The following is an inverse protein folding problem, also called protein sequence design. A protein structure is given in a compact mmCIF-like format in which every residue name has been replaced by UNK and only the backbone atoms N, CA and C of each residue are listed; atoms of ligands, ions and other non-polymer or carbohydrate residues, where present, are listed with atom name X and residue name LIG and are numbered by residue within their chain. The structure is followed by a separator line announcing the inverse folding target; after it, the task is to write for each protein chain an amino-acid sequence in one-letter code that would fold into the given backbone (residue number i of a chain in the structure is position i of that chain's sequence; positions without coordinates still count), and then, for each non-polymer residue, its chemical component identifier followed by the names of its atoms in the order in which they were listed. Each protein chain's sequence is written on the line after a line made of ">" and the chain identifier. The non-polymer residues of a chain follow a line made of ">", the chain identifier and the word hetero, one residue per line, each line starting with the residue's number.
data_IF_384969227866
#
_entry.id   IF_384969227866
#
_cell.length_a   1.000
_cell.length_b   1.000
_cell.length_c   1.000
_cell.angle_alpha   90.00
_cell.angle_beta   90.00
_cell.angle_gamma   90.00
#
_symmetry.space_group_name_H-M   'P 1'
#
loop_
_entity.id
_entity.type
_entity.pdbx_description
1 polymer ?
#
# COMPACT_ATOMS: atom_id res chain seq x y z
N UNK A 1 36.30 -13.22 11.71
CA UNK A 1 35.92 -12.01 10.13
C UNK A 1 34.84 -10.95 10.50
N UNK A 2 35.22 -9.78 10.67
CA UNK A 2 34.38 -8.46 11.30
C UNK A 2 33.39 -8.96 10.08
N UNK A 3 31.84 -8.74 10.70
CA UNK A 3 30.76 -8.19 9.75
C UNK A 3 30.75 -6.85 9.41
N UNK A 4 30.85 -6.26 8.24
CA UNK A 4 30.89 -4.68 7.81
C UNK A 4 30.17 -4.20 8.70
N UNK A 5 29.86 -3.04 9.11
CA UNK A 5 29.21 -2.06 10.15
C UNK A 5 27.89 -2.06 9.23
N UNK A 6 27.71 -1.56 7.51
CA UNK A 6 27.09 -1.47 6.85
C UNK A 6 25.65 -3.00 6.80
N UNK A 7 26.84 -3.88 7.17
CA UNK A 7 25.76 -5.37 7.11
C UNK A 7 24.42 -5.15 8.08
N UNK A 8 25.28 -4.75 9.11
CA UNK A 8 24.36 -4.97 10.19
C UNK A 8 23.77 -3.93 10.56
N UNK A 9 23.73 -2.37 10.39
CA UNK A 9 22.97 -1.68 10.20
C UNK A 9 21.84 -1.79 8.76
N UNK A 10 22.14 -2.84 7.65
CA UNK A 10 21.16 -3.09 6.84
C UNK A 10 20.04 -3.95 7.39
N UNK A 11 20.44 -5.05 7.95
CA UNK A 11 20.29 -5.92 8.90
C UNK A 11 18.90 -5.23 9.68
N UNK A 12 19.53 -4.50 10.70
CA UNK A 12 18.69 -4.00 11.34
C UNK A 12 17.20 -2.97 11.00
N UNK A 13 17.95 -2.20 10.05
CA UNK A 13 16.55 -1.67 9.44
C UNK A 13 15.87 -1.86 8.18
N UNK A 14 16.28 -3.37 7.93
CA UNK A 14 14.97 -4.40 7.65
C UNK A 14 14.36 -4.86 8.51
N UNK A 15 14.31 -4.91 9.53
CA UNK A 15 13.98 -5.98 10.56
C UNK A 15 12.92 -4.68 10.91
N UNK A 16 13.39 -3.41 11.28
CA UNK A 16 12.93 -2.35 11.98
C UNK A 16 11.38 -2.16 10.45
N UNK A 17 11.91 -1.86 9.24
CA UNK A 17 10.79 -1.26 7.97
C UNK A 17 9.42 -2.71 8.24
N UNK A 18 10.14 -4.24 8.60
CA UNK A 18 9.84 -5.04 8.37
C UNK A 18 8.32 -5.04 9.15
N UNK A 19 8.65 -4.90 10.97
CA UNK A 19 7.93 -4.69 11.57
C UNK A 19 6.70 -3.45 11.54
N UNK A 20 7.03 -1.95 10.88
CA UNK A 20 6.17 -1.16 10.72
C UNK A 20 5.10 -1.97 9.83
N UNK A 21 5.67 -2.12 8.63
CA UNK A 21 5.07 -2.55 7.78
C UNK A 21 3.81 -3.80 8.00
N UNK A 22 4.27 -4.57 8.62
CA UNK A 22 3.23 -5.80 9.28
C UNK A 22 2.33 -5.16 10.10
N UNK A 23 3.09 -3.69 11.56
CA UNK A 23 1.63 -3.38 11.90
C UNK A 23 0.51 -2.58 11.11
N UNK A 24 1.46 -1.88 10.05
CA UNK A 24 0.25 -1.06 9.27
C UNK A 24 -0.47 -2.01 8.53
N UNK A 25 -0.28 -3.03 7.45
CA UNK A 25 -1.36 -4.19 7.55
C UNK A 25 -2.11 -4.42 7.94
N UNK A 26 -1.92 -4.69 9.42
CA UNK A 26 -2.85 -5.04 10.54
C UNK A 26 -3.62 -4.11 10.86
N UNK A 27 -3.62 -2.33 10.88
CA UNK A 27 -4.40 -1.75 10.88
C UNK A 27 -4.94 -1.16 9.83
N UNK A 28 -4.54 -1.72 8.15
CA UNK A 28 -5.55 -1.83 7.42
C UNK A 28 -6.63 -2.80 7.37
N UNK A 29 -5.99 -3.84 8.06
CA UNK A 29 -7.41 -5.43 8.20
C UNK A 29 -8.44 -4.74 9.27
N UNK A 30 -9.36 -4.80 8.61
CA UNK A 30 -10.60 -4.69 9.59
C UNK A 30 -10.67 -6.68 10.04
N UNK A 31 -11.27 -6.78 11.25
CA UNK A 31 -11.69 -8.05 12.03
C UNK A 31 -12.47 -9.07 11.16
N UNK A 32 -12.52 -8.94 9.67
CA UNK A 32 -13.65 -9.33 9.09
C UNK A 32 -12.60 -9.85 7.57
N UNK A 33 -11.54 -9.26 7.51
CA UNK A 33 -10.33 -8.59 6.52
C UNK A 33 -9.14 -10.14 6.07
N UNK A 34 -9.28 -10.39 4.93
CA UNK A 34 -7.80 -11.70 4.61
C UNK A 34 -6.79 -11.01 3.92
N UNK A 35 -6.14 -11.15 3.44
CA UNK A 35 -4.73 -10.61 3.08
C UNK A 35 -5.31 -10.03 1.78
N UNK A 36 -6.25 -10.52 0.79
CA UNK A 36 -6.91 -10.15 0.00
C UNK A 36 -6.95 -8.26 -0.06
N UNK A 37 -7.87 -8.36 1.44
CA UNK A 37 -7.89 -7.04 1.57
C UNK A 37 -6.61 -5.81 1.67
N UNK A 38 -5.50 -6.35 1.87
CA UNK A 38 -4.04 -5.26 1.35
C UNK A 38 -3.79 -5.19 0.01
N UNK A 39 -4.10 -5.92 -0.98
CA UNK A 39 -4.24 -5.81 -2.07
C UNK A 39 -4.95 -4.88 -2.42
N UNK A 40 -6.08 -5.16 -2.02
CA UNK A 40 -7.33 -4.20 -2.61
C UNK A 40 -6.78 -2.99 -2.58
N UNK A 41 -6.41 -2.79 -1.07
CA UNK A 41 -6.02 -1.13 -1.10
C UNK A 41 -5.00 -0.85 -1.76
N UNK A 42 -3.96 -1.62 -2.19
CA UNK A 42 -2.99 -1.17 -2.88
C UNK A 42 -3.31 -1.31 -4.20
N UNK A 43 -4.35 -1.29 -4.90
CA UNK A 43 -4.80 -1.15 -6.13
C UNK A 43 -5.52 -0.21 -6.10
N UNK A 44 -6.69 0.32 -5.13
CA UNK A 44 -7.34 1.60 -4.52
C UNK A 44 -6.24 3.01 -4.67
N UNK A 45 -5.34 2.78 -3.89
CA UNK A 45 -3.95 3.66 -3.38
C UNK A 45 -3.35 3.65 -5.06
N UNK A 46 -3.29 3.03 -5.93
CA UNK A 46 -2.78 3.00 -7.61
C UNK A 46 -2.98 3.62 -8.29
N UNK A 47 -4.57 3.47 -8.30
CA UNK A 47 -5.47 3.79 -9.02
C UNK A 47 -5.80 5.11 -8.71
N UNK A 48 -5.82 5.70 -7.89
CA UNK A 48 -5.81 6.86 -7.08
C UNK A 48 -4.74 7.91 -7.81
N UNK A 49 -3.60 7.79 -7.36
CA UNK A 49 -2.71 8.38 -7.92
C UNK A 49 -2.26 8.71 -8.75
N UNK A 50 -2.03 7.52 -9.57
CA UNK A 50 -2.13 7.09 -11.02
C UNK A 50 -2.59 7.16 -12.15
N UNK A 51 -4.45 7.13 -11.73
CA UNK A 51 -5.04 7.20 -12.69
C UNK A 51 -5.27 5.43 -13.14
N UNK A 52 -6.33 5.59 -14.13
CA UNK A 52 -7.13 4.42 -14.72
C UNK A 52 -5.79 3.64 -15.47
N UNK A 53 -5.58 2.83 -15.20
CA UNK A 53 -4.82 1.88 -15.69
C UNK A 53 -5.01 0.21 -15.97
N UNK A 54 -4.48 -0.57 -17.15
CA UNK A 54 -4.55 -1.89 -17.01
C UNK A 54 -4.32 -2.60 -15.80
N UNK A 55 -5.23 -4.02 -15.86
CA UNK A 55 -4.62 -4.99 -15.02
C UNK A 55 -3.59 -5.47 -14.93
N UNK A 56 -2.73 -5.30 -16.07
CA UNK A 56 -1.68 -6.03 -15.93
C UNK A 56 -0.15 -5.09 -15.35
N UNK A 57 -0.79 -3.77 -15.54
CA UNK A 57 0.32 -2.48 -14.93
C UNK A 57 -0.25 -2.79 -13.28
N UNK A 58 -1.16 -2.74 -12.93
CA UNK A 58 -1.62 -3.55 -11.49
C UNK A 58 -1.05 -5.18 -10.76
N UNK A 59 -0.63 -5.86 -11.82
CA UNK A 59 0.28 -6.76 -11.00
C UNK A 59 1.75 -6.36 -10.91
N UNK A 60 1.98 -5.95 -12.16
CA UNK A 60 3.34 -5.28 -11.74
C UNK A 60 3.69 -4.25 -9.90
N UNK A 61 3.11 -3.59 -10.47
CA UNK A 61 3.11 -2.56 -9.16
C UNK A 61 2.67 -3.47 -7.66
N UNK A 62 1.93 -4.60 -7.76
CA UNK A 62 1.65 -5.16 -6.51
C UNK A 62 2.90 -6.77 -6.44
N UNK A 63 3.57 -6.63 -7.28
CA UNK A 63 4.24 -8.32 -7.08
C UNK A 63 3.42 -9.48 -6.53
N UNK A 64 2.73 -9.48 -7.10
CA UNK A 64 1.97 -10.63 -7.30
C UNK A 64 1.63 -10.95 -9.02
N UNK A 65 0.88 -12.26 -9.13
CA UNK A 65 0.11 -12.54 -10.42
C UNK A 65 -0.62 -11.57 -11.04
N UNK A 66 -0.80 -12.13 -12.42
CA UNK A 66 -1.87 -11.38 -13.44
C UNK A 66 -3.57 -12.12 -13.08
N UNK A 67 -3.41 -13.09 -12.74
CA UNK A 67 -4.15 -14.09 -12.33
C UNK A 67 -4.65 -13.26 -10.77
N UNK A 68 -3.98 -13.30 -10.00
CA UNK A 68 -4.62 -13.12 -9.16
C UNK A 68 -4.83 -11.57 -8.57
N UNK A 69 -4.58 -10.83 -9.28
CA UNK A 69 -5.38 -8.87 -9.81
C UNK A 69 -6.43 -9.35 -10.34
N UNK A 70 -6.52 -10.12 -11.03
CA UNK A 70 -7.99 -10.53 -12.41
C UNK A 70 -8.92 -10.67 -10.86
N UNK A 71 -8.27 -11.58 -10.09
CA UNK A 71 -9.66 -11.54 -9.35
C UNK A 71 -9.68 -10.96 -8.21
N UNK A 72 -8.97 -10.29 -7.66
CA UNK A 72 -8.70 -8.87 -6.60
C UNK A 72 -10.10 -8.02 -7.59
N UNK A 73 -9.33 -7.70 -8.99
CA UNK A 73 -9.96 -6.14 -9.66
C UNK A 73 -11.47 -6.76 -9.69
N UNK A 74 -12.11 -8.46 -9.91
CA UNK A 74 -13.40 -8.88 -10.19
C UNK A 74 -14.23 -8.48 -8.63
N UNK A 75 -13.43 -8.69 -7.38
CA UNK A 75 -13.98 -8.42 -6.54
C UNK A 75 -14.71 -7.20 -5.75
N UNK A 76 -13.61 -5.63 -5.73
CA UNK A 76 -13.44 -4.78 -6.20
C UNK A 76 -14.89 -3.92 -7.41
N UNK A 77 -14.93 -4.74 -7.99
CA UNK A 77 -16.11 -4.34 -9.11
C UNK A 77 -17.63 -4.79 -8.62
N UNK A 78 -17.09 -6.19 -8.27
CA UNK A 78 -18.92 -6.41 -7.84
C UNK A 78 -18.80 -5.21 -6.93
N UNK A 79 -17.95 -5.24 -5.91
CA UNK A 79 -18.70 -3.99 -4.58
C UNK A 79 -18.19 -2.60 -4.92
N UNK A 80 -18.72 -2.72 -6.69
CA UNK A 80 -18.11 -0.97 -7.14
C UNK A 80 -17.41 0.05 -6.44
N UNK A 81 -15.93 -0.47 -6.34
CA UNK A 81 -15.43 0.65 -5.67
C UNK A 81 -14.73 0.21 -6.56
N UNK A 82 -14.36 -0.13 -7.80
CA UNK A 82 -13.41 0.33 -9.45
C UNK A 82 -14.90 0.03 -10.58
N UNK A 83 -14.21 0.63 -11.62
CA UNK A 83 -14.75 0.46 -12.59
C UNK A 83 -14.37 -0.08 -13.64
N UNK A 84 -15.22 -1.02 -14.94
CA UNK A 84 -13.92 -1.64 -15.98
C UNK A 84 -14.49 -0.86 -17.18
N UNK A 85 -13.97 -0.48 -18.39
CA UNK A 85 -14.44 0.28 -19.26
C UNK A 85 -13.23 -0.10 -20.41
N UNK A 86 -13.87 -0.52 -21.45
CA UNK A 86 -13.40 -1.46 -22.58
C UNK A 86 -13.44 -2.92 -22.48
N UNK A 87 -13.30 -3.71 -23.64
CA UNK A 87 -13.21 -4.88 -23.66
C UNK A 87 -14.33 -5.89 -24.67
N UNK A 88 -15.18 -5.67 -24.90
CA UNK A 88 -16.16 -5.87 -25.91
C UNK A 88 -15.67 -6.21 -27.00
N UNK A 89 -14.41 -5.79 -27.68
CA UNK A 89 -14.31 -6.19 -28.52
C UNK A 89 -12.52 -5.97 -28.87
N UNK A 90 -12.27 -6.01 -27.45
CA UNK A 90 -10.81 -6.00 -27.91
C UNK A 90 -10.25 -5.96 -26.58
N UNK A 91 -9.59 -7.57 -25.97
CA UNK A 91 -9.46 -7.73 -24.22
C UNK A 91 -7.89 -6.96 -23.96
N UNK A 92 -7.69 -6.84 -24.87
CA UNK A 92 -6.27 -5.80 -24.80
C UNK A 92 -6.14 -4.74 -24.51
N UNK A 93 -7.39 -3.77 -24.53
CA UNK A 93 -7.63 -2.54 -23.72
C UNK A 93 -8.79 -2.38 -22.48
N UNK A 94 -8.73 -2.83 -21.65
CA UNK A 94 -9.39 -3.06 -20.26
C UNK A 94 -8.79 -2.37 -19.26
N UNK A 95 -9.34 -1.22 -19.26
CA UNK A 95 -8.99 -0.19 -18.53
C UNK A 95 -9.64 -0.24 -17.05
N UNK A 96 -9.22 -0.20 -15.80
CA UNK A 96 -9.71 -0.44 -14.55
C UNK A 96 -9.50 0.92 -14.14
N UNK A 97 -10.55 1.82 -13.53
CA UNK A 97 -10.74 3.08 -12.84
C UNK A 97 -11.52 3.12 -11.30
N UNK A 98 -11.15 4.08 -10.31
CA UNK A 98 -11.43 4.04 -9.14
C UNK A 98 -12.82 4.61 -9.02
N UNK A 99 -13.61 4.44 -8.44
CA UNK A 99 -15.35 5.14 -8.22
C UNK A 99 -14.91 5.90 -7.28
N UNK A 100 -15.95 6.96 -6.89
CA UNK A 100 -16.70 7.52 -5.83
C UNK A 100 -16.34 6.53 -4.59
N UNK A 101 -17.37 5.52 -4.52
CA UNK A 101 -16.92 4.50 -3.35
C UNK A 101 -16.14 4.26 -3.01
N UNK A 102 -15.14 4.09 -3.97
CA UNK A 102 -13.32 3.25 -3.99
C UNK A 102 -12.73 4.66 -3.20
N UNK A 103 -12.92 5.15 -3.90
CA UNK A 103 -12.03 6.82 -2.66
C UNK A 103 -12.91 6.88 -1.54
N UNK A 104 -13.76 6.86 -1.10
CA UNK A 104 -14.39 7.05 -0.04
C UNK A 104 -14.26 6.06 0.96
N UNK A 105 -13.87 4.70 0.35
CA UNK A 105 -13.17 3.68 1.01
C UNK A 105 -11.93 3.90 1.57
N UNK A 106 -11.06 4.51 0.65
CA UNK A 106 -9.70 4.55 0.58
C UNK A 106 -9.48 5.60 1.42
N UNK A 107 -10.26 6.59 1.64
CA UNK A 107 -10.37 7.80 2.50
C UNK A 107 -9.99 7.68 3.79
N UNK A 108 -11.22 6.47 4.28
CA UNK A 108 -11.94 6.24 5.45
C UNK A 108 -10.54 5.13 6.07
N UNK A 109 -9.70 4.24 5.22
CA UNK A 109 -9.47 3.35 5.69
C UNK A 109 -7.78 4.56 6.43
N UNK A 110 -7.35 5.60 5.19
CA UNK A 110 -6.32 6.13 5.63
C UNK A 110 -6.31 7.25 6.76
N UNK A 111 -7.35 7.49 6.57
CA UNK A 111 -7.83 8.87 7.96
C UNK A 111 -7.53 7.67 9.49
N UNK A 112 -8.14 6.02 9.57
CA UNK A 112 -7.88 5.42 10.47
C UNK A 112 -6.36 4.98 10.97
N UNK A 113 -5.63 4.50 9.75
CA UNK A 113 -4.38 4.52 9.95
C UNK A 113 -3.33 5.56 10.60
N UNK A 114 -3.57 7.15 9.92
CA UNK A 114 -3.22 8.03 10.40
C UNK A 114 -3.63 8.62 11.49
N UNK A 115 -4.68 8.26 12.06
CA UNK A 115 -5.47 8.74 13.74
C UNK A 115 -4.62 7.72 14.48
N UNK A 116 -4.23 6.72 14.13
CA UNK A 116 -3.38 5.71 14.74
C UNK A 116 -1.84 6.04 14.94
N UNK A 117 -1.42 6.62 13.90
CA UNK A 117 -0.28 6.56 13.97
C UNK A 117 -0.01 7.80 15.05
N UNK A 118 -1.09 9.38 14.73
CA UNK A 118 -0.87 10.28 15.15
C UNK A 118 -1.00 9.87 16.78
N UNK A 119 -1.85 9.05 17.38
CA UNK A 119 -1.89 8.67 18.98
C UNK A 119 -0.91 8.37 19.27
N UNK A 120 0.53 7.17 18.57
CA UNK A 120 1.25 6.59 18.89
C UNK A 120 2.36 7.70 18.90
N UNK A 121 2.20 8.49 17.91
CA UNK A 121 3.63 9.72 17.98
C UNK A 121 3.01 10.69 19.25
N UNK A 122 2.01 10.83 19.64
CA UNK A 122 1.88 11.87 21.05
C UNK A 122 2.04 11.57 22.06
N UNK A 123 1.79 10.05 22.17
CA UNK A 123 1.71 8.91 23.34
C UNK A 123 3.27 9.09 23.57
N UNK A 124 3.93 8.11 22.94
CA UNK A 124 5.06 7.36 22.85
C UNK A 124 6.74 7.86 22.56
N UNK A 125 6.16 9.05 22.04
CA UNK A 125 7.47 9.98 21.65
C UNK A 125 7.67 11.17 21.91
N UNK A 126 8.89 12.01 22.28
CA UNK A 126 9.35 13.15 22.78
C UNK A 126 9.34 14.28 21.28
N UNK A 127 9.18 15.18 21.24
CA UNK A 127 9.12 16.47 20.12
C UNK A 127 10.41 16.10 19.54
N UNK A 128 11.73 15.91 20.23
CA UNK A 128 12.86 15.66 19.38
C UNK A 128 12.86 13.81 18.80
N UNK A 129 12.17 13.02 19.25
CA UNK A 129 12.37 11.56 18.23
C UNK A 129 11.38 11.90 17.12
N UNK A 130 10.04 12.85 17.23
CA UNK A 130 9.57 13.11 16.37
C UNK A 130 10.12 13.66 15.15
N UNK A 131 10.99 14.79 15.33
CA UNK A 131 11.54 15.13 14.57
C UNK A 131 13.03 14.42 13.73
N UNK A 132 13.30 13.23 14.93
CA UNK A 132 14.04 12.27 13.74
C UNK A 132 13.51 11.65 13.04
N UNK A 133 12.10 10.69 13.25
CA UNK A 133 11.75 10.17 12.77
C UNK A 133 11.29 10.88 11.27
N UNK A 134 10.14 12.08 11.37
CA UNK A 134 10.55 12.97 10.29
C UNK A 134 11.69 13.39 9.32
N UNK A 135 12.38 13.82 9.89
CA UNK A 135 14.11 13.41 9.21
C UNK A 135 14.18 12.59 8.26
N UNK A 136 13.88 11.12 8.95
CA UNK A 136 14.43 10.04 8.17
C UNK A 136 13.25 9.56 6.85
N UNK A 137 12.25 10.29 6.91
CA UNK A 137 11.64 10.34 5.79
C UNK A 137 11.46 10.25 4.17
N UNK A 138 12.95 11.05 3.77
CA UNK A 138 13.05 11.26 2.52
C UNK A 138 14.37 10.24 2.20
N UNK A 139 14.80 9.82 3.15
CA UNK A 139 16.02 9.02 3.41
C UNK A 139 14.97 7.40 2.95
N UNK A 140 14.15 6.75 3.68
CA UNK A 140 13.82 5.95 3.76
C UNK A 140 12.79 6.10 2.09
N UNK A 141 12.14 7.00 1.57
CA UNK A 141 11.61 7.59 0.15
C UNK A 141 13.10 7.03 -1.03
N UNK A 142 14.38 7.48 -0.06
CA UNK A 142 15.22 7.10 -1.54
C UNK A 142 15.63 5.82 -1.26
N UNK A 143 15.43 4.88 0.00
CA UNK A 143 16.08 3.56 -0.04
C UNK A 143 15.30 2.89 -0.73
N UNK A 144 13.96 3.56 -0.76
CA UNK A 144 13.26 2.16 -1.60
C UNK A 144 12.64 2.42 -2.98
N UNK A 145 13.00 3.60 -3.19
CA UNK A 145 13.14 3.90 -5.27
C UNK A 145 14.92 3.28 -5.58
N UNK A 146 15.40 2.25 -4.84
CA UNK A 146 17.17 1.80 -5.07
C UNK A 146 16.17 -0.02 -5.17
N UNK A 147 15.92 0.09 -3.99
CA UNK A 147 15.54 -1.66 -3.98
C UNK A 147 14.70 -2.48 -4.93
#
# INVERSE_FOLDING_TARGET
>A
MSVSPDVVAAQDLRVAIGRVARRLRQLYATERESAASFIELGILVHLEREGPTSPTVLAAGESVTSQAIAGVVRELERRALVERTGGQSDRRRVVVAITSAGRELLMSREHAVVDAMVRALADEYTPAERRQLESAIPLLNRLAERL
#
